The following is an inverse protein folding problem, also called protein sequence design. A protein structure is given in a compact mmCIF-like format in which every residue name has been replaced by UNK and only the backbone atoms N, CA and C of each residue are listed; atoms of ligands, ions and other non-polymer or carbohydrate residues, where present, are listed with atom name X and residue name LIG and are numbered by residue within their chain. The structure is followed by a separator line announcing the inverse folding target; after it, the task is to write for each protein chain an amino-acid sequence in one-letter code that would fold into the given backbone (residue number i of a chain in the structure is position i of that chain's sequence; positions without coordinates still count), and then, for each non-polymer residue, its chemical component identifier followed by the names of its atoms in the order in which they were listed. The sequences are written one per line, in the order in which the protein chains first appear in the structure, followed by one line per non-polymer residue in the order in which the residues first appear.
data_IF_026607343941
#
_entry.id   IF_026607343941
#
_cell.length_a   1.000
_cell.length_b   1.000
_cell.length_c   1.000
_cell.angle_alpha   90.00
_cell.angle_beta   90.00
_cell.angle_gamma   90.00
#
_symmetry.space_group_name_H-M   'P 1'
#
loop_
_entity.id
_entity.type
_entity.pdbx_description
1 polymer ?
#
# COMPACT_ATOMS: atom_id res chain seq x y z
N UNK A 1 -0.23 -21.71 -48.22
CA UNK A 1 0.12 -22.25 -47.40
C UNK A 1 0.87 -21.17 -46.53
N UNK A 2 -0.58 -20.77 -45.52
CA UNK A 2 -0.68 -19.57 -44.82
C UNK A 2 0.07 -19.64 -43.24
N UNK A 3 1.64 -18.95 -42.80
CA UNK A 3 1.92 -19.51 -41.60
C UNK A 3 1.11 -18.24 -40.74
N UNK A 4 0.06 -18.61 -39.51
CA UNK A 4 -0.32 -17.69 -38.47
C UNK A 4 0.92 -17.98 -37.50
N UNK A 5 1.17 -16.81 -37.30
CA UNK A 5 2.31 -16.36 -36.73
C UNK A 5 1.50 -16.14 -35.07
N UNK A 6 1.54 -16.92 -34.24
CA UNK A 6 1.02 -16.86 -32.99
C UNK A 6 2.15 -16.09 -32.41
N UNK A 7 1.45 -14.90 -32.21
CA UNK A 7 2.05 -13.87 -31.17
C UNK A 7 1.77 -13.94 -30.25
N UNK A 8 2.62 -15.40 -29.56
CA UNK A 8 2.95 -15.06 -27.72
C UNK A 8 2.98 -13.56 -27.22
N UNK A 9 1.68 -13.83 -26.14
CA UNK A 9 1.85 -12.55 -25.62
C UNK A 9 2.79 -12.73 -24.40
N UNK A 10 3.74 -11.71 -24.60
CA UNK A 10 4.74 -11.17 -23.80
C UNK A 10 4.31 -11.21 -22.24
N UNK A 11 4.02 -12.09 -21.31
CA UNK A 11 4.05 -11.93 -20.03
C UNK A 11 4.18 -10.76 -19.44
N UNK A 12 3.76 -9.11 -19.18
CA UNK A 12 3.49 -8.46 -18.54
C UNK A 12 5.00 -8.56 -17.40
N UNK A 13 6.17 -8.11 -16.89
CA UNK A 13 7.22 -7.97 -15.92
C UNK A 13 6.39 -7.82 -14.91
N UNK A 14 6.71 -8.78 -13.75
CA UNK A 14 6.32 -8.84 -12.37
C UNK A 14 6.74 -7.44 -11.92
N UNK A 15 7.85 -7.65 -12.06
CA UNK A 15 8.54 -6.26 -11.15
C UNK A 15 8.90 -4.73 -11.78
N UNK A 16 8.57 -3.79 -11.16
CA UNK A 16 9.16 -2.53 -11.78
C UNK A 16 10.58 -2.40 -11.68
N UNK A 17 10.96 -2.03 -13.21
CA UNK A 17 12.03 -1.77 -13.45
C UNK A 17 13.14 -0.94 -12.61
N UNK A 18 12.42 -0.06 -11.55
CA UNK A 18 13.10 1.55 -11.02
C UNK A 18 13.35 1.05 -10.17
N UNK A 19 12.11 0.63 -8.54
CA UNK A 19 11.89 0.00 -7.39
C UNK A 19 12.33 -0.86 -7.49
N UNK A 20 12.08 -2.12 -8.49
CA UNK A 20 12.12 -3.64 -7.79
C UNK A 20 10.76 -4.14 -7.12
N UNK A 21 9.78 -3.26 -6.99
CA UNK A 21 8.32 -3.75 -6.26
C UNK A 21 7.70 -4.56 -7.31
N UNK A 22 6.65 -5.10 -6.96
CA UNK A 22 5.88 -5.83 -7.83
C UNK A 22 5.13 -4.84 -9.08
N UNK A 23 5.05 -4.93 -10.27
CA UNK A 23 4.57 -4.46 -10.87
C UNK A 23 2.80 -3.75 -10.86
N UNK A 24 1.89 -3.23 -10.86
CA UNK A 24 0.57 -2.71 -10.66
C UNK A 24 -0.40 -3.88 -10.66
N UNK A 25 -0.14 -4.76 -12.15
CA UNK A 25 -0.80 -5.56 -12.43
C UNK A 25 -0.61 -6.94 -11.67
N UNK A 26 0.56 -7.10 -11.02
CA UNK A 26 0.79 -8.45 -10.48
C UNK A 26 0.53 -7.87 -9.28
N UNK A 27 0.73 -7.15 -8.49
CA UNK A 27 0.40 -6.93 -7.11
C UNK A 27 -1.15 -7.17 -6.82
N UNK A 28 -2.50 -6.56 -7.92
CA UNK A 28 -3.14 -6.50 -8.04
C UNK A 28 -4.22 -8.18 -8.43
N UNK A 29 -3.47 -8.96 -9.05
CA UNK A 29 -3.10 -10.00 -9.19
C UNK A 29 -2.90 -11.03 -7.68
N UNK A 30 -2.21 -10.57 -6.94
CA UNK A 30 -1.59 -10.76 -6.06
C UNK A 30 -3.11 -10.54 -4.50
N UNK A 31 -3.00 -9.57 -4.81
CA UNK A 31 -4.28 -8.91 -3.86
C UNK A 31 -5.60 -9.78 -4.47
N UNK A 32 -5.96 -10.05 -5.41
CA UNK A 32 -7.24 -10.78 -5.76
C UNK A 32 -7.31 -12.30 -4.84
N UNK A 33 -5.97 -13.00 -5.04
CA UNK A 33 -5.59 -13.93 -4.75
C UNK A 33 -6.31 -13.95 -2.85
N UNK A 34 -5.41 -13.40 -2.21
CA UNK A 34 -5.64 -12.79 -1.07
C UNK A 34 -7.18 -12.43 -0.34
N UNK A 35 -7.67 -11.69 -1.27
CA UNK A 35 -9.00 -11.75 -1.10
C UNK A 35 -10.13 -12.91 -0.65
N UNK A 36 -9.92 -13.92 -1.86
CA UNK A 36 -10.24 -15.31 -2.02
C UNK A 36 -9.84 -15.88 -0.58
N UNK A 37 -8.38 -15.94 -0.34
CA UNK A 37 -8.47 -16.73 0.79
C UNK A 37 -9.20 -16.13 2.30
N UNK A 38 -8.91 -14.74 2.29
CA UNK A 38 -9.61 -13.94 3.34
C UNK A 38 -10.95 -14.29 3.37
N UNK A 39 -11.94 -14.54 2.58
CA UNK A 39 -13.09 -14.94 2.31
C UNK A 39 -13.39 -16.34 2.73
N UNK A 40 -12.71 -17.26 2.71
CA UNK A 40 -12.59 -18.61 3.37
C UNK A 40 -12.02 -18.98 4.72
N UNK A 41 -11.32 -18.17 4.79
CA UNK A 41 -10.36 -17.83 6.42
C UNK A 41 -10.88 -17.11 7.27
N UNK A 42 -11.84 -16.33 6.94
CA UNK A 42 -11.80 -15.19 7.83
C UNK A 42 -10.31 -14.40 8.44
N UNK A 43 -9.54 -14.90 7.95
CA UNK A 43 -8.24 -13.46 8.27
C UNK A 43 -8.12 -12.63 7.68
N UNK A 44 -8.51 -10.84 8.31
CA UNK A 44 -8.46 -9.80 7.74
C UNK A 44 -7.09 -9.93 7.47
N UNK A 45 -6.93 -8.81 5.91
CA UNK A 45 -5.58 -7.51 5.63
C UNK A 45 -5.74 -6.37 5.49
N UNK A 46 -5.15 -5.84 5.29
CA UNK A 46 -4.87 -4.56 5.11
C UNK A 46 -3.74 -4.24 3.97
N UNK A 47 -4.28 -3.01 3.25
CA UNK A 47 -3.60 -2.76 1.82
C UNK A 47 -3.52 -0.78 2.38
N UNK A 48 -2.19 -0.64 2.34
CA UNK A 48 -1.72 0.55 2.59
C UNK A 48 -1.41 1.06 0.99
N UNK A 49 -1.33 2.30 0.74
CA UNK A 49 -0.71 3.60 -0.37
C UNK A 49 -0.03 4.65 0.26
N UNK A 50 1.40 4.03 -0.12
CA UNK A 50 2.03 5.13 0.03
C UNK A 50 2.60 6.58 -0.88
N UNK A 51 2.45 7.92 -0.76
CA UNK A 51 2.62 8.59 -1.99
C UNK A 51 3.73 9.56 -1.32
N UNK A 52 4.90 9.70 -1.95
CA UNK A 52 5.70 10.87 -1.42
C UNK A 52 5.15 12.38 -1.75
N UNK A 53 5.29 12.59 -0.41
CA UNK A 53 4.69 14.41 -0.96
C UNK A 53 6.05 15.10 -1.48
N UNK A 54 4.99 16.42 -2.48
CA UNK A 54 5.91 17.00 -3.18
C UNK A 54 6.62 16.78 -3.66
N UNK A 55 6.46 14.71 -4.45
CA UNK A 55 7.40 14.46 -5.54
C UNK A 55 7.90 15.63 -7.12
N UNK A 56 6.48 15.85 -7.26
CA UNK A 56 6.76 16.96 -8.35
C UNK A 56 7.47 17.77 -8.33
N UNK A 57 7.43 18.46 -7.39
CA UNK A 57 8.38 19.81 -7.19
C UNK A 57 9.89 19.31 -7.15
N UNK A 58 10.05 18.02 -6.44
CA UNK A 58 11.38 17.72 -6.41
C UNK A 58 12.07 17.59 -8.39
N UNK A 59 10.77 16.65 -8.67
CA UNK A 59 11.44 16.27 -10.23
C UNK A 59 11.70 18.04 -10.64
N UNK A 60 10.72 19.27 -10.77
CA UNK A 60 10.80 20.37 -11.30
C UNK A 60 12.18 21.28 -10.26
N UNK A 61 12.78 21.32 -9.82
CA UNK A 61 14.21 21.39 -9.01
C UNK A 61 15.04 21.09 -9.34
N UNK A 62 15.30 19.99 -9.14
CA UNK A 62 16.44 18.89 -9.26
C UNK A 62 16.87 17.72 -10.46
N UNK A 63 15.01 17.64 -11.31
CA UNK A 63 14.86 16.78 -12.58
C UNK A 63 14.77 15.17 -12.05
N UNK A 64 13.99 14.53 -13.35
CA UNK A 64 13.46 13.05 -13.05
C UNK A 64 13.93 12.32 -12.30
N UNK A 65 15.43 12.50 -12.62
CA UNK A 65 16.29 11.72 -11.96
C UNK A 65 16.15 11.20 -10.48
N UNK A 66 16.03 12.63 -9.65
CA UNK A 66 16.57 12.64 -8.45
C UNK A 66 15.12 12.21 -8.05
N UNK A 67 13.93 12.38 -8.30
CA UNK A 67 12.93 11.56 -8.38
C UNK A 67 12.68 10.09 -8.48
N UNK A 68 13.36 9.71 -9.43
CA UNK A 68 13.95 7.76 -9.51
C UNK A 68 14.50 7.98 -8.22
N UNK A 69 15.49 8.53 -7.75
CA UNK A 69 16.51 8.10 -6.51
C UNK A 69 15.36 8.20 -4.95
N UNK A 70 14.67 9.17 -5.31
CA UNK A 70 13.74 9.23 -4.02
C UNK A 70 12.83 8.03 -4.04
N UNK A 71 12.37 7.33 -5.33
CA UNK A 71 11.48 6.34 -5.29
C UNK A 71 12.09 5.37 -4.75
N UNK A 72 13.47 5.30 -5.80
CA UNK A 72 14.05 3.60 -5.04
C UNK A 72 14.48 3.80 -3.64
N UNK A 73 15.03 4.91 -3.05
CA UNK A 73 15.50 5.06 -1.66
C UNK A 73 13.88 4.90 -0.71
N UNK A 74 12.43 5.23 -1.21
CA UNK A 74 11.30 4.74 -0.41
C UNK A 74 11.20 3.27 -0.66
N UNK A 75 11.19 2.23 -1.58
CA UNK A 75 11.25 1.35 -1.85
C UNK A 75 12.03 0.45 -0.82
N UNK A 76 13.18 0.72 -1.15
CA UNK A 76 14.27 0.19 0.00
C UNK A 76 13.73 0.23 1.63
N UNK A 77 13.95 1.52 1.82
CA UNK A 77 13.13 1.91 2.96
C UNK A 77 11.78 1.44 3.77
N UNK A 78 10.99 1.17 2.71
CA UNK A 78 9.97 0.57 2.76
C UNK A 78 10.22 -1.14 3.47
N UNK A 79 11.39 -1.77 2.54
CA UNK A 79 11.47 -3.28 2.71
C UNK A 79 12.75 -3.23 3.96
N UNK A 80 13.14 -2.55 4.63
CA UNK A 80 13.82 -2.45 5.78
C UNK A 80 12.82 -2.59 6.61
N UNK A 81 11.71 -1.54 6.95
CA UNK A 81 11.01 -1.22 7.80
C UNK A 81 10.32 -2.90 7.76
N UNK A 82 9.27 -3.24 7.03
CA UNK A 82 9.07 -4.39 7.41
C UNK A 82 9.78 -5.60 7.60
N UNK A 83 11.04 -5.78 7.57
CA UNK A 83 11.90 -6.98 7.72
C UNK A 83 12.50 -6.91 9.43
N UNK A 84 11.75 -5.86 9.55
CA UNK A 84 11.95 -5.70 11.62
C UNK A 84 11.69 -6.90 12.15
N UNK A 85 11.89 -7.13 13.13
CA UNK A 85 11.13 -8.57 14.30
C UNK A 85 10.01 -7.77 14.39
N UNK A 86 9.52 -6.63 14.63
CA UNK A 86 8.23 -5.70 15.15
C UNK A 86 7.31 -6.51 14.32
N UNK A 87 7.52 -6.97 12.65
CA UNK A 87 6.71 -6.95 12.02
C UNK A 87 6.47 -8.20 11.68
N UNK A 88 7.45 -9.55 12.15
CA UNK A 88 7.13 -10.98 11.33
C UNK A 88 5.82 -11.70 11.88
N UNK A 89 5.33 -11.09 12.25
CA UNK A 89 3.87 -11.74 12.36
C UNK A 89 2.95 -11.66 10.96
N UNK A 90 3.22 -10.65 10.31
CA UNK A 90 2.56 -10.42 9.24
C UNK A 90 3.26 -10.77 7.78
N UNK A 91 2.77 -11.43 6.71
CA UNK A 91 3.58 -11.57 5.25
C UNK A 91 3.71 -10.27 4.37
N UNK A 92 3.88 -9.52 3.93
CA UNK A 92 3.77 -8.37 3.14
C UNK A 92 4.22 -8.32 1.72
N UNK A 93 3.37 -7.75 0.72
CA UNK A 93 4.45 -7.58 -0.76
C UNK A 93 4.10 -6.39 -0.76
N UNK A 94 5.17 -5.74 -1.59
CA UNK A 94 5.27 -4.24 -1.95
C UNK A 94 5.16 -4.05 -3.37
N UNK A 95 4.17 -3.45 -4.30
CA UNK A 95 4.01 -2.95 -5.63
C UNK A 95 4.25 -1.49 -5.69
N UNK A 96 4.02 -0.93 -6.67
CA UNK A 96 4.23 -0.12 -7.95
C UNK A 96 2.65 0.27 -7.85
N UNK A 97 1.81 1.34 -7.31
CA UNK A 97 0.93 2.05 -7.88
C UNK A 97 1.12 2.61 -9.22
N UNK A 98 1.46 3.99 -8.42
CA UNK A 98 1.74 4.80 -10.05
C UNK A 98 2.94 5.39 -9.87
N UNK A 99 3.02 6.70 -10.47
CA UNK A 99 4.28 8.01 -10.92
C UNK A 99 5.11 7.63 -9.57
N UNK A 100 4.06 8.39 -8.27
CA UNK A 100 5.23 8.31 -7.12
C UNK A 100 4.82 7.71 -5.63
N UNK A 101 3.98 6.83 -5.85
CA UNK A 101 3.12 6.17 -5.09
C UNK A 101 3.56 4.64 -5.06
N UNK A 102 3.22 3.84 -3.98
CA UNK A 102 3.90 2.33 -3.44
C UNK A 102 2.69 1.96 -3.08
N UNK A 103 2.18 0.41 -3.01
CA UNK A 103 1.41 -0.05 -2.48
C UNK A 103 1.81 -1.11 -1.21
N UNK A 104 1.54 -1.87 -0.01
CA UNK A 104 1.89 -2.33 0.45
C UNK A 104 0.41 -3.23 1.15
N UNK A 105 0.64 -4.50 0.86
CA UNK A 105 -0.24 -6.07 1.19
C UNK A 105 0.30 -6.51 2.73
N UNK A 106 -0.58 -6.01 3.34
CA UNK A 106 -0.14 -6.71 5.21
C UNK A 106 -0.99 -7.84 5.14
N UNK A 107 -0.65 -9.64 5.64
CA UNK A 107 -1.23 -10.17 5.75
C UNK A 107 -0.98 -11.79 6.94
N UNK A 108 -1.61 -12.14 7.53
CA UNK A 108 -2.25 -11.34 8.41
C UNK A 108 -2.43 -10.03 9.17
N UNK A 109 -3.58 -9.30 8.96
CA UNK A 109 -3.38 -7.64 9.76
C UNK A 109 -4.29 -6.87 9.85
N UNK A 110 -4.70 -6.52 11.23
CA UNK A 110 -5.55 -5.97 11.38
C UNK A 110 -5.18 -4.03 11.18
N UNK A 111 -6.87 -3.49 11.00
CA UNK A 111 -5.87 -2.31 10.45
C UNK A 111 -5.36 -1.13 11.69
N UNK A 112 -5.30 -1.81 13.21
CA UNK A 112 -4.41 -1.20 14.31
C UNK A 112 -2.82 -1.60 14.09
N UNK A 113 -2.33 -3.13 13.45
CA UNK A 113 -1.17 -3.17 13.25
C UNK A 113 -0.67 -2.63 11.94
N UNK A 114 -1.88 -2.37 10.65
CA UNK A 114 -1.29 -1.46 9.63
C UNK A 114 -0.86 -0.50 10.03
N UNK A 115 -2.09 0.97 11.36
CA UNK A 115 -1.78 1.86 11.29
C UNK A 115 -0.15 2.32 11.73
N UNK A 116 0.03 0.75 12.76
CA UNK A 116 1.37 0.77 13.78
C UNK A 116 2.58 1.01 12.52
N UNK A 117 2.48 0.18 11.41
CA UNK A 117 3.30 -0.16 10.55
C UNK A 117 3.73 1.06 9.61
N UNK A 118 2.20 1.64 9.23
CA UNK A 118 2.46 3.39 8.39
C UNK A 118 2.66 4.18 9.25
N UNK A 119 2.61 4.67 10.60
CA UNK A 119 3.52 5.31 11.10
C UNK A 119 4.86 5.10 11.19
N UNK A 120 5.02 4.12 11.52
CA UNK A 120 6.81 3.32 11.53
C UNK A 120 7.46 3.78 9.80
N UNK A 121 6.90 3.42 8.94
CA UNK A 121 7.34 3.91 7.65
C UNK A 121 7.24 5.68 6.83
N UNK A 122 6.12 6.27 7.57
CA UNK A 122 6.41 7.60 7.72
C UNK A 122 7.35 8.11 8.35
N UNK A 123 7.73 7.78 9.98
CA UNK A 123 8.71 7.72 10.18
C UNK A 123 10.35 7.65 10.03
N UNK A 124 10.43 6.80 9.62
CA UNK A 124 11.81 5.94 8.76
C UNK A 124 12.07 6.63 7.63
N UNK A 125 10.87 7.24 6.55
CA UNK A 125 11.39 7.97 5.67
C UNK A 125 11.65 9.59 5.78
N UNK A 126 11.25 10.26 7.15
CA UNK A 126 10.86 11.60 7.67
C UNK A 126 12.60 11.60 8.20
N UNK A 127 12.97 10.51 8.70
CA UNK A 127 13.89 10.30 9.79
C UNK A 127 15.42 11.00 8.68
N UNK A 128 15.50 10.98 7.75
CA UNK A 128 16.66 10.41 7.05
C UNK A 128 16.30 10.68 5.44
N UNK A 129 17.19 11.34 4.83
CA UNK A 129 17.09 11.77 3.53
C UNK A 129 16.65 10.53 2.40
N UNK A 130 16.82 10.58 1.33
CA UNK A 130 16.07 9.54 0.16
C UNK A 130 16.87 10.15 -0.97
N UNK A 131 17.61 8.91 -1.37
CA UNK A 131 18.84 9.19 -2.89
C UNK A 131 20.06 10.27 -1.81
N UNK A 132 20.57 10.95 -2.50
CA UNK A 132 21.97 11.64 -2.44
C UNK A 132 21.42 12.90 -1.84
N UNK A 133 19.92 13.06 -1.16
CA UNK A 133 20.14 14.16 -0.24
C UNK A 133 18.96 15.12 0.39
N UNK A 134 18.07 13.87 -0.40
CA UNK A 134 16.44 14.57 -0.70
C UNK A 134 16.10 14.33 0.64
N UNK A 135 15.67 15.37 1.60
CA UNK A 135 14.66 15.17 2.69
C UNK A 135 13.41 15.19 1.99
N UNK A 136 12.34 14.05 2.14
CA UNK A 136 10.87 13.97 1.90
C UNK A 136 9.87 13.74 3.07
N UNK A 137 8.59 13.68 2.94
CA UNK A 137 7.86 12.88 3.39
C UNK A 137 7.09 12.44 2.74
N UNK A 138 5.96 11.41 3.27
CA UNK A 138 5.33 10.35 2.60
C UNK A 138 3.76 10.89 3.63
N UNK A 139 2.56 10.61 2.64
CA UNK A 139 1.26 10.64 3.20
C UNK A 139 1.11 9.12 3.01
N UNK A 140 0.49 8.50 3.92
CA UNK A 140 -0.09 7.19 3.67
C UNK A 140 -1.57 6.84 4.02
N UNK A 141 -2.81 6.38 3.29
CA UNK A 141 -3.87 5.96 3.31
C UNK A 141 -3.62 4.37 3.56
N UNK A 142 -4.58 3.87 4.75
CA UNK A 142 -4.64 2.72 5.14
C UNK A 142 -6.24 1.87 5.35
N UNK A 143 -6.22 0.90 4.58
CA UNK A 143 -7.23 0.17 5.09
C UNK A 143 -7.65 -1.56 5.26
N UNK A 144 -8.30 -1.89 5.90
CA UNK A 144 -8.19 -3.50 6.21
C UNK A 144 -9.74 -3.80 5.20
N UNK A 145 -9.59 -5.09 4.70
CA UNK A 145 -10.26 -5.30 4.11
C UNK A 145 -11.74 -5.61 4.75
N UNK A 146 -13.21 -4.87 4.10
CA UNK A 146 -14.54 -5.61 4.70
C UNK A 146 -14.48 -7.09 4.11
N UNK A 147 -15.78 -7.81 4.58
CA UNK A 147 -16.54 -8.55 4.02
C UNK A 147 -17.78 -8.47 3.03
N UNK A 148 -17.15 -8.87 2.52
CA UNK A 148 -17.44 -8.81 1.30
C UNK A 148 -17.52 -7.42 0.07
N UNK A 149 -16.08 -7.09 0.72
CA UNK A 149 -15.80 -5.74 -0.28
C UNK A 149 -15.35 -6.25 -1.44
N UNK A 150 -15.26 -5.74 -2.89
CA UNK A 150 -14.50 -5.91 -4.22
C UNK A 150 -13.21 -5.31 -3.71
N UNK A 151 -12.21 -5.91 -4.51
CA UNK A 151 -10.80 -5.28 -4.23
C UNK A 151 -10.68 -3.94 -5.09
N UNK A 152 -11.70 -3.42 -5.96
CA UNK A 152 -12.07 -1.91 -6.63
C UNK A 152 -12.33 -1.42 -5.44
N UNK A 153 -13.73 -1.61 -4.26
CA UNK A 153 -14.27 -0.80 -3.27
C UNK A 153 -12.52 -0.92 -2.23
N UNK A 154 -11.83 -1.29 -2.14
CA UNK A 154 -10.95 -1.75 -0.92
C UNK A 154 -9.91 -0.71 -1.48
N UNK A 155 -9.37 -0.28 -2.45
CA UNK A 155 -8.56 0.19 -3.36
C UNK A 155 -9.55 1.72 -3.48
N UNK A 156 -9.96 2.16 -3.79
CA UNK A 156 -11.14 3.17 -3.87
C UNK A 156 -10.94 3.89 -2.31
N UNK A 157 -11.57 2.84 -1.41
CA UNK A 157 -11.62 3.59 -0.04
C UNK A 157 -9.94 3.90 0.23
N UNK A 158 -9.01 3.07 0.08
CA UNK A 158 -7.54 3.64 0.50
C UNK A 158 -7.00 4.64 0.21
N UNK A 159 -7.65 4.73 -1.49
CA UNK A 159 -7.48 6.46 -2.07
C UNK A 159 -7.84 7.50 -1.64
N UNK A 160 -8.97 7.26 -0.89
CA UNK A 160 -9.74 8.45 -0.50
C UNK A 160 -9.01 8.74 0.92
N UNK A 161 -8.61 7.88 1.41
CA UNK A 161 -7.77 8.26 2.69
C UNK A 161 -6.60 8.58 2.74
N UNK A 162 -5.90 8.27 1.58
CA UNK A 162 -4.68 9.10 1.45
C UNK A 162 -4.75 10.46 0.64
N UNK A 163 -5.96 10.58 0.13
CA UNK A 163 -6.01 12.04 -0.57
C UNK A 163 -6.48 13.03 0.99
N UNK A 164 -7.13 12.10 1.87
CA UNK A 164 -7.11 13.05 3.01
C UNK A 164 -5.72 13.63 3.53
N UNK A 165 -5.11 12.37 3.70
CA UNK A 165 -3.68 12.77 4.13
C UNK A 165 -2.97 13.97 3.87
N UNK A 166 -3.19 13.91 2.37
CA UNK A 166 -2.66 14.90 1.30
C UNK A 166 -3.58 16.52 1.34
N UNK A 167 -4.91 16.22 2.15
CA UNK A 167 -5.18 17.54 2.21
C UNK A 167 -5.15 18.14 3.34
N UNK A 168 -4.72 17.29 4.57
CA UNK A 168 -5.01 17.50 5.76
C UNK A 168 -3.28 18.05 6.43
N UNK A 169 -2.52 18.72 5.09
CA UNK A 169 -1.15 18.81 5.43
C UNK A 169 -0.02 17.92 5.47
N UNK A 170 -0.60 16.57 4.72
CA UNK A 170 0.48 15.53 4.57
C UNK A 170 1.37 15.27 5.96
N UNK A 171 2.55 14.30 5.34
CA UNK A 171 3.36 13.74 6.52
C UNK A 171 2.76 13.31 7.56
N UNK A 172 1.68 12.14 7.21
CA UNK A 172 0.58 10.97 8.25
C UNK A 172 0.28 10.14 7.30
N UNK A 173 -0.45 9.51 8.27
CA UNK A 173 -1.69 8.34 8.44
C UNK A 173 -2.97 8.55 8.33
N UNK A 174 -3.59 8.42 7.32
CA UNK A 174 -5.48 8.31 7.74
C UNK A 174 -5.50 6.84 7.43
N UNK A 175 -6.35 6.77 8.24
CA UNK A 175 -7.06 4.88 8.34
C UNK A 175 -8.76 5.08 7.59
N UNK A 176 -8.97 4.16 6.85
CA UNK A 176 -10.30 4.17 6.45
C UNK A 176 -11.25 3.62 7.86
N UNK A 177 -11.96 4.30 8.14
CA UNK A 177 -12.71 3.34 9.08
C UNK A 177 -13.15 2.43 8.98
N UNK A 178 -12.94 1.08 9.64
CA UNK A 178 -14.13 0.40 9.71
C UNK A 178 -15.37 0.30 10.37
N UNK A 179 -16.43 -0.14 9.78
CA UNK A 179 -17.94 0.26 10.81
C UNK A 179 -17.42 -1.32 11.43
N UNK A 180 -17.99 -1.06 12.61
CA UNK A 180 -18.50 -1.94 13.73
C UNK A 180 -19.06 -3.55 13.03
N UNK A 181 -18.48 -4.51 13.03
CA UNK A 181 -19.16 -5.80 12.68
C UNK A 181 -20.30 -6.32 12.93
N UNK A 182 -21.07 -7.36 12.07
CA UNK A 182 -22.57 -7.20 12.36
C UNK A 182 -22.76 -7.95 13.75
N UNK A 183 -21.59 -8.27 13.87
CA UNK A 183 -21.36 -9.07 15.21
C UNK A 183 -21.53 -8.67 16.76
N UNK A 184 -20.48 -7.24 16.48
CA UNK A 184 -20.67 -6.15 17.74
C UNK A 184 -22.34 -5.73 17.72
N UNK A 185 -22.83 -5.49 16.73
CA UNK A 185 -24.25 -5.08 16.99
C UNK A 185 -25.37 -6.39 17.74
N UNK A 186 -25.53 -7.31 17.47
CA UNK A 186 -26.05 -8.30 17.85
C UNK A 186 -25.87 -8.48 19.91
N UNK A 187 -24.63 -8.17 20.70
CA UNK A 187 -24.40 -8.36 21.62
C UNK A 187 -24.92 -6.79 22.28
N UNK A 188 -25.06 -6.06 21.57
CA UNK A 188 -25.73 -4.17 22.55
C UNK A 188 -27.42 -4.67 22.55
N UNK A 189 -28.00 -5.27 21.68
CA UNK A 189 -29.67 -5.18 21.63
C UNK A 189 -29.74 -6.14 22.76
N UNK A 190 -29.47 -6.94 23.39
CA UNK A 190 -29.59 -8.21 24.19
C UNK A 190 -28.87 -7.81 25.81
N UNK A 191 -28.98 -6.39 26.28
CA UNK A 191 -28.75 -5.48 27.17
C UNK A 191 -29.90 -4.72 28.01
N UNK A 192 -31.18 -4.98 27.55
CA UNK A 192 -31.91 -3.81 27.80
C UNK A 192 -33.52 -4.84 27.66
N UNK A 193 -33.71 -6.27 28.05
CA UNK A 193 -34.33 -6.99 28.59
C UNK A 193 -34.49 -7.28 29.76
#
# INVERSE_FOLDING_TARGET
MSETLLAGTAKAPSFDALTLALTRPAFLAELAEQAQIAGRSGNAFCLLLLDVDHLQNINDCHGVGAGDEVLVGLADRARRVIAEPAWHRSEYSLGRYDGGALMILARPCAASQAEMLAEALRFAVAEKPLGERISVTVSIGVAQLRIGESIDELLARTERVLHVAKQFGRDRVEVASTPPSRVARAKVVGLYD
#
